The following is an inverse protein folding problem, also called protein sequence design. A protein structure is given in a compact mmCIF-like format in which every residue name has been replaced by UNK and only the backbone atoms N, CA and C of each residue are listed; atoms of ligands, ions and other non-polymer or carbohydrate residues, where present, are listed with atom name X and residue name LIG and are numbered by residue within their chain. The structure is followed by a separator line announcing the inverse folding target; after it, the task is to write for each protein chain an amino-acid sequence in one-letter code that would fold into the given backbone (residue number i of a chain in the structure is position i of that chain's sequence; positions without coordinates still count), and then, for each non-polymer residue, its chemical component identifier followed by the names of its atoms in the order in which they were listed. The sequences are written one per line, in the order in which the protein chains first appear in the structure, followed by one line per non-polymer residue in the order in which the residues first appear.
data_IF_849423842763
#
_entry.id   IF_849423842763
#
_cell.length_a   1.000
_cell.length_b   1.000
_cell.length_c   1.000
_cell.angle_alpha   90.00
_cell.angle_beta   90.00
_cell.angle_gamma   90.00
#
_symmetry.space_group_name_H-M   'P 1'
#
loop_
_entity.id
_entity.type
_entity.pdbx_description
1 polymer ?
#
# COMPACT_ATOMS: atom_id res chain seq x y z
N UNK A 1 -15.04 -10.72 30.63
CA UNK A 1 -14.61 -10.14 29.97
C UNK A 1 -14.52 -10.87 28.33
N UNK A 2 -13.99 -11.43 28.11
CA UNK A 2 -14.00 -11.73 26.57
C UNK A 2 -15.43 -12.06 26.02
N UNK A 3 -16.59 -12.89 26.62
CA UNK A 3 -18.00 -12.97 26.26
C UNK A 3 -18.37 -11.34 25.74
N UNK A 4 -17.83 -10.36 26.75
CA UNK A 4 -18.48 -8.85 26.37
C UNK A 4 -17.82 -8.20 25.47
N UNK A 5 -16.15 -9.00 25.36
CA UNK A 5 -15.88 -8.37 24.26
C UNK A 5 -16.20 -8.86 22.82
N UNK A 6 -16.79 -10.07 22.58
CA UNK A 6 -16.89 -10.28 21.06
C UNK A 6 -18.53 -10.04 21.16
N UNK A 7 -19.24 -9.91 22.11
CA UNK A 7 -20.88 -9.61 21.75
C UNK A 7 -20.94 -8.07 21.43
N UNK A 8 -19.44 -7.12 22.11
CA UNK A 8 -19.67 -5.64 21.41
C UNK A 8 -19.08 -5.76 20.11
N UNK A 9 -18.10 -6.84 19.53
CA UNK A 9 -17.34 -7.12 18.51
C UNK A 9 -17.82 -7.07 17.43
N UNK A 10 -19.24 -8.40 17.71
CA UNK A 10 -20.42 -8.23 16.74
C UNK A 10 -21.15 -7.58 16.43
N UNK A 11 -21.73 -6.72 17.19
CA UNK A 11 -22.54 -5.82 17.41
C UNK A 11 -22.07 -4.58 16.83
N UNK A 12 -21.02 -3.70 17.09
CA UNK A 12 -20.72 -2.34 16.28
C UNK A 12 -19.23 -2.33 16.49
N UNK A 13 -18.23 -3.46 17.07
CA UNK A 13 -16.55 -2.86 16.98
C UNK A 13 -15.92 -3.46 15.77
N UNK A 14 -16.53 -4.24 15.36
CA UNK A 14 -15.92 -4.39 13.65
C UNK A 14 -15.96 -3.46 12.84
N UNK A 15 -17.26 -2.68 13.22
CA UNK A 15 -17.51 -1.11 12.27
C UNK A 15 -16.37 0.14 12.53
N UNK A 16 -15.83 0.13 14.07
CA UNK A 16 -14.75 0.79 14.92
C UNK A 16 -13.21 0.56 13.73
N UNK A 17 -13.31 0.87 12.73
CA UNK A 17 -12.33 1.30 11.92
C UNK A 17 -11.65 1.96 11.20
N UNK A 18 -10.67 2.75 10.84
CA UNK A 18 -10.25 3.61 10.10
C UNK A 18 -9.07 3.14 9.30
N UNK A 19 -9.25 3.61 7.32
CA UNK A 19 -8.57 2.93 6.25
C UNK A 19 -7.37 3.82 6.92
N UNK A 20 -5.50 3.47 6.28
CA UNK A 20 -4.87 4.27 6.79
C UNK A 20 -4.97 5.29 5.06
N UNK A 21 -4.41 6.38 5.15
CA UNK A 21 -4.75 7.45 3.97
C UNK A 21 -3.76 7.04 2.87
N UNK A 22 -3.98 6.89 1.76
CA UNK A 22 -3.37 6.44 0.44
C UNK A 22 -3.56 5.04 0.26
N UNK A 23 -4.40 3.82 1.08
CA UNK A 23 -4.33 2.36 0.87
C UNK A 23 -5.40 2.44 -0.16
N UNK A 24 -6.56 3.16 -0.50
CA UNK A 24 -7.69 3.34 -1.09
C UNK A 24 -7.14 3.39 -2.81
N UNK A 25 -6.01 4.42 -2.91
CA UNK A 25 -5.33 4.78 -4.10
C UNK A 25 -4.20 3.55 -4.31
N UNK A 26 -3.48 3.51 -3.49
CA UNK A 26 -2.72 1.86 -3.39
C UNK A 26 -2.92 0.89 -4.31
N UNK A 27 -4.52 0.19 -3.63
CA UNK A 27 -5.70 -0.74 -4.12
C UNK A 27 -5.55 -0.32 -5.27
N UNK A 28 -5.43 0.47 -6.14
CA UNK A 28 -6.25 0.90 -7.03
C UNK A 28 -5.00 1.10 -8.22
N UNK A 29 -4.06 1.23 -7.92
CA UNK A 29 -2.60 1.69 -8.14
C UNK A 29 -2.00 0.10 -8.90
N UNK A 30 -2.22 -1.12 -7.70
CA UNK A 30 -2.43 -2.94 -7.73
C UNK A 30 -3.01 -3.31 -9.09
N UNK A 31 -4.09 -2.91 -8.70
CA UNK A 31 -5.66 -3.82 -9.81
C UNK A 31 -4.82 -3.17 -11.04
N UNK A 32 -4.54 -1.84 -11.16
CA UNK A 32 -4.16 -1.26 -12.49
C UNK A 32 -2.97 -2.10 -13.32
N UNK A 33 -2.27 -2.59 -12.60
CA UNK A 33 -0.93 -3.15 -13.20
C UNK A 33 -1.01 -4.85 -12.99
N UNK A 34 -2.34 -5.22 -12.64
CA UNK A 34 -2.74 -6.43 -12.98
C UNK A 34 -2.38 -7.21 -11.34
N UNK A 35 -2.29 -6.81 -10.62
CA UNK A 35 -1.82 -8.05 -9.09
C UNK A 35 -2.98 -8.11 -8.86
N UNK A 36 -3.12 -9.13 -8.23
CA UNK A 36 -4.34 -9.37 -7.10
C UNK A 36 -4.19 -9.13 -5.84
N UNK A 37 -4.98 -8.87 -5.11
CA UNK A 37 -5.17 -8.96 -3.73
C UNK A 37 -5.67 -9.55 -2.87
N UNK A 38 -5.72 -10.01 -1.51
CA UNK A 38 -6.38 -10.12 -1.10
C UNK A 38 -6.02 -10.06 0.40
N UNK A 39 -7.07 -9.91 1.32
CA UNK A 39 -6.99 -9.51 2.86
C UNK A 39 -6.62 -11.26 3.35
N UNK A 40 -5.72 -11.02 4.52
CA UNK A 40 -5.36 -12.25 4.99
C UNK A 40 -5.66 -11.79 6.63
N UNK A 41 -6.20 -12.25 7.00
CA UNK A 41 -5.83 -11.65 8.73
C UNK A 41 -6.90 -13.04 9.84
N UNK A 42 -6.32 -12.38 10.55
CA UNK A 42 -7.15 -13.19 11.97
C UNK A 42 -8.13 -13.41 12.45
N UNK A 43 -8.86 -12.19 12.41
CA UNK A 43 -10.97 -12.08 12.13
C UNK A 43 -11.21 -12.81 11.62
N UNK A 44 -12.31 -13.34 11.93
CA UNK A 44 -13.04 -13.87 11.05
C UNK A 44 -13.72 -13.63 9.89
N UNK A 45 -13.66 -14.61 9.10
CA UNK A 45 -14.03 -14.41 7.44
C UNK A 45 -15.36 -12.99 7.29
N UNK A 46 -15.91 -13.94 8.17
CA UNK A 46 -17.38 -13.05 7.93
C UNK A 46 -16.92 -11.46 8.28
N UNK A 47 -16.49 -11.55 9.28
CA UNK A 47 -16.18 -10.38 9.75
C UNK A 47 -15.68 -8.73 8.95
N UNK A 48 -14.24 -9.52 8.76
CA UNK A 48 -13.59 -9.00 7.30
C UNK A 48 -13.82 -8.35 6.12
N UNK A 49 -14.76 -9.51 5.26
CA UNK A 49 -15.77 -9.05 4.52
C UNK A 49 -16.76 -8.00 4.73
N UNK A 50 -17.48 -7.85 5.79
CA UNK A 50 -18.00 -6.49 5.76
C UNK A 50 -16.93 -5.20 6.32
N UNK A 51 -16.31 -5.78 6.77
CA UNK A 51 -15.10 -4.33 6.78
C UNK A 51 -14.36 -3.68 5.50
N UNK A 52 -14.23 -4.61 4.68
CA UNK A 52 -13.80 -4.78 3.56
C UNK A 52 -15.08 -4.01 2.63
N UNK A 53 -16.09 -4.25 2.59
CA UNK A 53 -17.71 -3.81 1.96
C UNK A 53 -17.88 -2.49 2.47
N UNK A 54 -17.85 -2.11 3.97
CA UNK A 54 -17.84 -1.05 4.47
C UNK A 54 -17.02 0.21 4.07
N UNK A 55 -16.03 -0.12 3.90
CA UNK A 55 -14.87 0.98 3.49
C UNK A 55 -14.51 0.96 2.31
N UNK A 56 -15.29 0.32 1.37
CA UNK A 56 -14.98 0.71 0.05
C UNK A 56 -14.34 0.33 -0.61
N UNK A 57 -12.94 -1.00 0.40
CA UNK A 57 -12.34 -1.89 -0.46
C UNK A 57 -12.37 -2.71 -1.11
N UNK A 58 -13.83 -3.14 -1.28
CA UNK A 58 -14.02 -4.76 -1.52
C UNK A 58 -13.69 -4.78 -3.54
N UNK A 59 -14.32 -3.90 -4.04
CA UNK A 59 -14.18 -3.48 -5.08
C UNK A 59 -12.25 -4.11 -5.64
N UNK A 60 -11.83 -3.86 -5.23
CA UNK A 60 -9.92 -3.81 -5.19
C UNK A 60 -9.31 -5.34 -4.73
N UNK A 61 -10.44 -6.22 -3.88
CA UNK A 61 -10.16 -7.56 -3.55
C UNK A 61 -10.24 -8.54 -4.64
N UNK A 62 -9.24 -9.87 -4.35
CA UNK A 62 -9.93 -10.78 -5.57
C UNK A 62 -10.09 -11.63 -4.35
N UNK A 63 -9.87 -11.42 -2.76
CA UNK A 63 -10.50 -12.48 -2.05
C UNK A 63 -9.97 -12.00 -0.70
N UNK A 64 -10.60 -12.68 0.70
CA UNK A 64 -10.82 -12.03 2.37
C UNK A 64 -10.57 -13.71 2.37
N UNK A 65 -9.06 -13.74 3.05
CA UNK A 65 -8.62 -14.98 3.88
C UNK A 65 -8.94 -14.49 5.24
N UNK A 66 -9.66 -15.38 5.99
CA UNK A 66 -9.80 -15.33 7.37
C UNK A 66 -10.29 -16.93 8.07
N UNK A 67 -10.40 -17.04 9.17
CA UNK A 67 -10.30 -18.35 10.12
C UNK A 67 -11.96 -18.34 10.60
N UNK A 68 -12.89 -19.53 9.70
CA UNK A 68 -14.19 -19.84 10.20
C UNK A 68 -14.81 -19.36 11.66
N UNK A 69 -16.00 -19.38 11.83
CA UNK A 69 -16.52 -19.11 13.14
C UNK A 69 -15.79 -19.92 14.26
N UNK A 70 -15.60 -21.06 13.78
CA UNK A 70 -15.54 -22.65 14.49
C UNK A 70 -13.76 -22.40 14.80
N UNK A 71 -12.86 -21.39 14.62
CA UNK A 71 -11.65 -20.87 14.71
C UNK A 71 -10.45 -22.16 14.29
N UNK A 72 -11.09 -22.96 13.62
CA UNK A 72 -10.07 -24.66 13.13
C UNK A 72 -8.97 -23.11 11.94
N UNK A 73 -8.14 -23.95 11.80
CA UNK A 73 -6.85 -23.10 11.47
C UNK A 73 -6.49 -21.60 10.83
N UNK A 74 -6.49 -21.07 12.14
CA UNK A 74 -6.66 -19.78 12.45
C UNK A 74 -5.29 -19.24 12.51
N UNK A 75 -4.25 -20.28 12.62
CA UNK A 75 -2.50 -19.90 12.74
C UNK A 75 -2.41 -18.67 11.43
N UNK A 76 -1.63 -17.40 11.01
CA UNK A 76 -1.35 -16.74 10.33
C UNK A 76 -0.82 -17.93 9.44
N UNK A 77 0.16 -18.96 9.57
CA UNK A 77 0.97 -19.65 8.77
C UNK A 77 -0.28 -20.30 7.61
N UNK A 78 -1.10 -20.83 8.30
CA UNK A 78 -2.48 -21.85 7.38
C UNK A 78 -2.84 -20.84 6.64
N UNK A 79 -3.44 -19.20 7.41
CA UNK A 79 -4.09 -18.40 6.34
C UNK A 79 -3.47 -18.28 5.27
N UNK A 80 -2.16 -17.89 5.48
CA UNK A 80 -0.95 -17.17 3.88
C UNK A 80 -1.09 -18.52 3.19
N UNK A 81 -1.11 -19.69 3.67
CA UNK A 81 -0.71 -20.54 3.02
C UNK A 81 -1.98 -21.22 2.01
N UNK A 82 -3.38 -20.79 2.60
CA UNK A 82 -5.06 -20.57 1.67
C UNK A 82 -4.77 -19.38 0.78
N UNK A 83 -3.63 -18.34 0.54
CA UNK A 83 -3.40 -17.36 -0.17
C UNK A 83 -2.73 -17.90 -0.93
N UNK A 84 -1.33 -17.87 -0.66
CA UNK A 84 -0.83 -18.80 -1.84
C UNK A 84 -0.93 -20.05 -2.46
N UNK A 85 -1.42 -20.71 -2.19
CA UNK A 85 -2.69 -22.02 -2.64
C UNK A 85 -3.44 -21.12 -4.22
N UNK A 86 -4.08 -20.15 -3.69
CA UNK A 86 -5.27 -19.69 -4.33
C UNK A 86 -4.88 -19.29 -5.28
N UNK A 87 -3.55 -18.51 -5.36
CA UNK A 87 -3.04 -16.94 -6.13
C UNK A 87 -2.04 -17.74 -7.13
N UNK A 88 -1.38 -18.60 -6.23
CA UNK A 88 -0.18 -19.36 -7.31
C UNK A 88 0.97 -17.79 -7.67
N UNK A 89 2.17 -18.33 -8.17
CA UNK A 89 2.95 -17.19 -8.61
C UNK A 89 3.91 -16.52 -7.99
N UNK A 90 4.41 -15.24 -8.09
CA UNK A 90 4.60 -14.81 -7.09
C UNK A 90 3.97 -13.85 -6.15
N UNK A 91 3.94 -14.20 -4.67
CA UNK A 91 2.61 -13.84 -3.87
C UNK A 91 4.08 -12.93 -2.72
N UNK A 92 3.53 -12.27 -1.98
CA UNK A 92 3.88 -11.05 -1.38
C UNK A 92 3.21 -10.96 0.30
N UNK A 93 3.43 -11.30 1.55
CA UNK A 93 2.77 -10.86 2.56
C UNK A 93 3.30 -9.65 3.15
N UNK A 94 2.05 -8.87 2.97
CA UNK A 94 2.05 -7.42 4.11
C UNK A 94 1.47 -7.40 5.15
N UNK A 95 2.32 -6.95 6.16
CA UNK A 95 1.65 -6.77 7.72
C UNK A 95 2.71 -6.06 8.05
N UNK A 96 1.84 -5.64 9.75
CA UNK A 96 2.42 -4.69 10.58
C UNK A 96 3.09 -5.78 12.01
N UNK A 97 2.68 -7.32 11.79
CA UNK A 97 2.99 -7.53 13.22
C UNK A 97 4.40 -8.58 13.12
N UNK A 98 4.73 -9.32 13.40
CA UNK A 98 6.11 -10.27 13.53
C UNK A 98 5.07 -11.46 12.88
N UNK A 99 3.87 -11.56 13.34
CA UNK A 99 3.32 -13.22 12.93
C UNK A 99 3.05 -12.95 11.37
N UNK A 100 2.76 -11.64 10.89
CA UNK A 100 2.91 -11.37 9.49
C UNK A 100 3.70 -11.98 8.78
N UNK A 101 5.35 -11.50 9.06
CA UNK A 101 6.44 -11.52 8.11
C UNK A 101 6.70 -13.50 8.78
N UNK A 102 6.43 -13.47 10.25
CA UNK A 102 6.66 -15.31 10.39
C UNK A 102 5.70 -16.45 9.32
N UNK A 103 4.33 -16.14 9.32
CA UNK A 103 3.58 -16.63 8.28
C UNK A 103 3.86 -16.60 7.11
N UNK A 104 4.41 -15.19 6.39
CA UNK A 104 4.83 -15.03 5.42
C UNK A 104 6.07 -16.64 4.70
N UNK A 105 7.32 -15.95 5.53
CA UNK A 105 8.01 -16.89 5.41
C UNK A 105 8.15 -18.30 6.01
N UNK A 106 6.86 -18.82 7.06
CA UNK A 106 6.72 -20.18 6.93
C UNK A 106 6.30 -21.00 5.73
N UNK A 107 5.76 -19.89 4.57
CA UNK A 107 5.07 -20.53 3.31
C UNK A 107 6.28 -20.05 2.19
N UNK A 108 7.26 -19.64 2.49
CA UNK A 108 8.55 -19.11 1.45
C UNK A 108 7.99 -18.12 0.70
N UNK A 109 7.32 -16.70 1.26
CA UNK A 109 6.80 -15.86 0.61
C UNK A 109 7.62 -14.40 1.38
N UNK A 110 7.99 -13.56 -0.33
CA UNK A 110 8.28 -12.23 0.56
C UNK A 110 7.42 -11.87 1.55
N UNK A 111 8.32 -10.50 2.69
CA UNK A 111 7.34 -10.43 3.42
C UNK A 111 7.62 -8.92 3.47
N UNK A 112 7.06 -7.89 3.32
CA UNK A 112 7.08 -6.36 3.96
C UNK A 112 6.35 -5.94 5.34
N UNK A 113 7.12 -5.83 6.24
CA UNK A 113 6.83 -5.18 7.25
C UNK A 113 6.23 -3.35 7.05
N UNK A 114 5.06 -3.03 7.93
CA UNK A 114 4.80 -1.76 7.60
C UNK A 114 4.71 -0.70 9.21
N UNK A 115 5.17 -0.26 9.34
CA UNK A 115 5.70 0.72 10.50
C UNK A 115 4.63 1.80 10.90
N UNK A 116 3.44 1.55 10.25
CA UNK A 116 2.10 2.61 9.99
C UNK A 116 1.09 2.09 10.96
N UNK A 117 1.21 0.80 11.42
CA UNK A 117 0.49 -0.11 12.26
C UNK A 117 0.97 -0.06 13.54
N UNK A 118 0.45 -1.62 14.20
CA UNK A 118 0.79 -1.85 16.07
C UNK A 118 1.81 -2.21 16.14
N UNK A 119 2.59 -2.82 14.98
CA UNK A 119 4.40 -3.33 15.48
C UNK A 119 5.19 -2.50 15.39
N UNK A 120 5.73 -2.55 15.86
CA UNK A 120 7.25 -1.27 15.77
C UNK A 120 8.19 -1.88 14.70
N UNK A 121 9.27 -1.04 13.93
CA UNK A 121 10.21 -1.06 12.97
C UNK A 121 11.30 -2.65 13.81
N UNK A 122 11.82 -2.15 14.87
CA UNK A 122 12.07 -3.25 15.75
C UNK A 122 11.78 -4.51 15.69
N UNK A 123 10.24 -4.81 16.04
CA UNK A 123 9.69 -5.73 15.81
C UNK A 123 9.62 -6.55 14.56
N UNK A 124 9.91 -5.58 13.52
CA UNK A 124 9.72 -6.29 12.17
C UNK A 124 10.93 -6.68 11.30
N UNK A 125 12.10 -5.66 12.22
CA UNK A 125 13.08 -6.17 11.99
C UNK A 125 13.82 -7.65 12.19
N UNK A 126 13.39 -7.89 14.13
CA UNK A 126 13.82 -8.84 14.71
C UNK A 126 13.18 -10.71 13.97
N UNK A 127 12.00 -10.02 13.55
CA UNK A 127 11.18 -11.06 11.90
C UNK A 127 11.46 -11.17 11.23
N UNK A 128 12.49 -10.60 10.80
CA UNK A 128 13.72 -10.71 9.46
C UNK A 128 12.37 -10.62 8.11
N UNK A 129 11.74 -9.36 8.43
CA UNK A 129 11.02 -8.87 7.00
C UNK A 129 12.35 -8.69 5.92
N UNK A 130 11.50 -9.20 4.55
CA UNK A 130 12.45 -8.69 3.37
C UNK A 130 12.49 -7.35 3.46
N UNK A 131 11.74 -6.52 3.36
CA UNK A 131 11.44 -4.99 3.18
C UNK A 131 10.86 -4.63 4.48
N UNK A 132 11.23 -3.51 4.90
CA UNK A 132 10.37 -2.31 5.70
C UNK A 132 10.10 -1.57 4.41
N UNK A 133 8.71 -0.63 5.37
CA UNK A 133 7.86 0.20 4.48
C UNK A 133 7.45 1.13 5.68
N UNK A 134 7.97 2.31 5.73
CA UNK A 134 7.32 3.49 7.05
C UNK A 134 6.02 4.27 6.80
N UNK A 135 6.14 4.64 5.29
CA UNK A 135 4.18 4.84 5.06
C UNK A 135 4.20 3.79 3.92
N UNK A 136 2.61 4.52 3.20
CA UNK A 136 2.00 3.61 2.03
C UNK A 136 2.44 4.36 0.70
N UNK A 137 3.49 5.14 0.96
CA UNK A 137 4.03 5.38 -0.53
C UNK A 137 5.43 4.59 -0.73
N UNK A 138 5.79 4.57 0.69
CA UNK A 138 7.14 3.59 0.33
C UNK A 138 6.43 1.98 -0.09
N UNK A 139 5.53 1.77 0.83
CA UNK A 139 4.74 0.35 0.66
C UNK A 139 4.64 0.30 -0.97
N UNK A 140 3.84 1.40 -1.45
CA UNK A 140 3.66 1.17 -3.18
C UNK A 140 4.92 1.18 -3.96
N UNK A 141 5.79 1.76 -3.25
CA UNK A 141 7.34 1.84 -4.56
C UNK A 141 8.05 0.34 -4.38
N UNK A 142 7.81 -0.46 -3.36
CA UNK A 142 8.46 -1.63 -2.91
C UNK A 142 7.30 -2.85 -3.43
N UNK A 143 6.45 -2.25 -3.83
CA UNK A 143 5.05 -3.51 -4.30
C UNK A 143 5.20 -3.27 -5.57
N UNK A 144 5.42 -1.74 -6.68
CA UNK A 144 5.14 -1.66 -7.89
C UNK A 144 6.37 -1.45 -8.74
N UNK A 145 7.67 -1.28 -7.77
CA UNK A 145 9.03 -1.15 -8.16
C UNK A 145 9.22 0.44 -8.56
N UNK A 146 9.97 0.70 -8.98
CA UNK A 146 10.49 2.01 -10.02
C UNK A 146 10.05 2.21 -11.00
N UNK A 147 8.92 1.34 -11.39
CA UNK A 147 8.03 1.71 -12.82
C UNK A 147 7.91 3.25 -12.81
N UNK A 148 8.13 4.46 -13.72
CA UNK A 148 8.07 5.83 -13.35
C UNK A 148 6.75 6.25 -12.93
N UNK A 149 6.59 5.71 -12.17
CA UNK A 149 5.24 6.66 -11.45
C UNK A 149 5.34 8.11 -12.01
N UNK A 150 4.22 8.59 -12.95
CA UNK A 150 3.97 9.98 -13.30
C UNK A 150 3.92 10.78 -12.11
N UNK A 151 4.34 11.10 -11.47
CA UNK A 151 4.09 12.27 -10.45
C UNK A 151 5.06 13.10 -11.46
N UNK A 152 3.96 13.74 -11.55
CA UNK A 152 4.14 15.33 -12.24
C UNK A 152 4.54 16.19 -11.11
N UNK A 153 5.52 16.69 -11.34
CA UNK A 153 6.81 17.75 -10.42
C UNK A 153 6.40 18.87 -10.80
N UNK A 154 5.03 19.89 -10.20
CA UNK A 154 5.29 21.23 -10.61
C UNK A 154 6.34 21.95 -10.38
N UNK A 155 7.14 22.66 -10.92
CA UNK A 155 7.90 23.36 -10.29
C UNK A 155 7.44 25.07 -11.04
N UNK A 156 7.65 25.97 -10.12
CA UNK A 156 7.53 27.51 -10.52
C UNK A 156 8.40 28.04 -10.26
N UNK A 157 8.72 28.85 -11.46
CA UNK A 157 9.77 29.98 -11.50
C UNK A 157 9.43 30.90 -11.17
N UNK A 158 10.01 31.69 -10.50
CA UNK A 158 9.70 32.95 -9.88
C UNK A 158 10.71 34.20 -10.22
N UNK A 159 10.56 35.47 -10.60
CA UNK A 159 11.63 36.14 -10.46
C UNK A 159 11.19 37.75 -11.62
N UNK A 160 11.94 39.33 -11.09
CA UNK A 160 11.94 39.69 -12.07
C UNK A 160 12.24 39.67 -13.68
N UNK A 161 11.89 40.47 -14.44
CA UNK A 161 12.03 40.39 -15.39
C UNK A 161 13.86 40.79 -15.80
N UNK A 162 14.60 39.63 -16.95
CA UNK A 162 15.97 39.30 -17.05
C UNK A 162 16.44 39.00 -16.17
N UNK A 163 16.07 38.54 -14.76
CA UNK A 163 17.00 37.44 -13.90
C UNK A 163 17.28 36.32 -14.60
N UNK A 164 16.91 35.65 -16.06
CA UNK A 164 17.44 34.45 -16.81
C UNK A 164 16.57 33.21 -16.00
N UNK A 165 15.46 33.78 -16.15
CA UNK A 165 14.63 32.50 -15.81
C UNK A 165 14.31 31.47 -17.02
N UNK A 166 14.01 31.99 -18.68
CA UNK A 166 14.34 31.25 -19.51
C UNK A 166 15.29 30.28 -19.48
N UNK A 167 16.63 30.99 -19.40
CA UNK A 167 18.39 30.11 -19.57
C UNK A 167 17.44 28.92 -18.20
N UNK A 168 17.55 29.33 -17.16
CA UNK A 168 17.74 28.10 -16.30
C UNK A 168 16.63 27.18 -15.89
N UNK A 169 15.32 27.62 -17.05
CA UNK A 169 14.45 26.62 -16.97
C UNK A 169 14.61 25.94 -18.03
N UNK A 170 15.37 26.12 -19.28
CA UNK A 170 16.20 25.40 -20.49
C UNK A 170 17.09 24.73 -20.07
N UNK A 171 17.65 25.06 -19.36
CA UNK A 171 18.56 24.04 -18.41
C UNK A 171 18.20 22.89 -17.37
N UNK A 172 17.21 23.12 -16.49
CA UNK A 172 16.77 22.30 -15.89
C UNK A 172 15.61 21.21 -16.68
N UNK A 173 15.11 21.66 -17.98
CA UNK A 173 14.19 21.08 -18.97
C UNK A 173 15.39 19.88 -19.89
N UNK A 174 16.53 20.30 -19.70
CA UNK A 174 17.82 19.41 -20.28
C UNK A 174 18.41 18.51 -19.35
N UNK A 175 18.23 18.63 -17.96
CA UNK A 175 18.15 17.83 -16.98
C UNK A 175 17.39 16.61 -16.88
N UNK A 176 15.90 17.30 -16.71
CA UNK A 176 14.91 15.91 -16.42
C UNK A 176 14.73 15.27 -17.61
N UNK A 177 15.04 15.82 -19.17
CA UNK A 177 14.95 15.00 -20.36
C UNK A 177 15.88 13.84 -20.22
N UNK A 178 17.07 13.90 -19.90
CA UNK A 178 18.05 12.82 -19.38
C UNK A 178 18.20 12.25 -18.80
N UNK A 179 17.22 12.39 -17.60
CA UNK A 179 16.43 12.19 -16.08
C UNK A 179 15.44 10.91 -16.94
N UNK A 180 14.46 11.16 -17.99
CA UNK A 180 13.78 10.57 -18.88
C UNK A 180 12.42 10.95 -18.25
N UNK A 181 12.55 11.98 -18.02
CA UNK A 181 11.00 13.02 -17.27
C UNK A 181 10.47 13.26 -18.56
N UNK A 182 9.15 13.45 -18.56
CA UNK A 182 8.06 13.95 -19.81
C UNK A 182 8.08 15.63 -18.92
N UNK A 183 7.74 16.39 -19.72
CA UNK A 183 7.77 17.97 -19.42
C UNK A 183 6.32 18.67 -20.02
N UNK A 184 5.87 19.26 -19.30
CA UNK A 184 4.41 20.02 -19.92
C UNK A 184 5.28 21.56 -19.50
N UNK A 185 5.39 22.77 -20.87
CA UNK A 185 5.58 23.92 -20.18
C UNK A 185 4.46 24.42 -19.98
N UNK A 186 4.05 25.59 -19.10
CA UNK A 186 2.71 26.56 -19.18
C UNK A 186 3.69 28.22 -18.33
N UNK A 187 3.30 29.04 -19.16
CA UNK A 187 2.98 30.03 -18.81
C UNK A 187 1.85 31.40 -18.86
N UNK A 188 1.77 31.92 -17.47
CA UNK A 188 1.07 32.49 -16.63
C UNK A 188 0.28 33.89 -18.38
N UNK A 189 -0.95 33.89 -18.41
CA UNK A 189 -1.46 34.64 -19.30
C UNK A 189 -1.04 36.12 -18.99
N UNK A 190 0.32 36.60 -19.88
CA UNK A 190 0.63 37.80 -19.99
C UNK A 190 2.34 37.91 -19.71
N UNK A 191 2.96 37.19 -19.97
CA UNK A 191 4.24 36.61 -20.39
C UNK A 191 4.00 36.93 -22.08
N UNK A 192 4.70 37.48 -23.23
CA UNK A 192 4.63 38.02 -24.54
C UNK A 192 4.77 36.97 -24.94
N UNK A 193 4.05 36.45 -26.00
CA UNK A 193 3.74 35.74 -27.24
C UNK A 193 5.00 36.11 -28.00
N UNK A 194 5.75 35.07 -27.88
CA UNK A 194 7.06 35.22 -29.15
C UNK A 194 7.13 33.86 -30.14
#
# INVERSE_FOLDING_TARGET
AIDHYHERFERVGWAENEVYAGIPSLLRSLKKNGARVAIVTAKPQVFAERIAQKFGLAPYLDDVIGPGMNNKDSSKEALVRRGVEAFGGRVVMVGDRCFDIEGGQANGVDTIGVCYGYGTEDELTAARATHIAHDVAELENILLGDAPRARGVFISMEGVDGCGKTTQRAALTGHLQKLGWRETQTSEPGGDAV
#
